data_IF_001401921792
#
_entry.id   IF_001401921792
#
_cell.length_a   1.000
_cell.length_b   1.000
_cell.length_c   1.000
_cell.angle_alpha   90.00
_cell.angle_beta   90.00
_cell.angle_gamma   90.00
#
_symmetry.space_group_name_H-M   'P 1'
#
loop_
_entity.id
_entity.type
_entity.pdbx_description
1 polymer ?
#
# COMPACT_ATOMS: atom_id res chain seq x y z
N UNK A 1 -0.11 -5.97 -61.82
CA UNK A 1 0.75 -6.30 -60.47
C UNK A 1 0.75 -5.69 -59.39
N UNK A 2 0.47 -5.86 -58.21
CA UNK A 2 -0.17 -5.65 -57.40
C UNK A 2 -0.66 -4.43 -56.09
N UNK A 3 -0.96 -3.53 -55.89
CA UNK A 3 -2.48 -3.98 -54.81
C UNK A 3 -1.78 -4.12 -53.39
N UNK A 4 -2.16 -3.68 -52.50
CA UNK A 4 -2.26 -3.72 -51.13
C UNK A 4 -3.39 -2.55 -50.33
N UNK A 5 -4.53 -2.52 -50.53
CA UNK A 5 -5.12 -2.89 -49.59
C UNK A 5 -5.22 -1.91 -48.15
N UNK A 6 -5.93 -1.28 -47.84
CA UNK A 6 -7.13 -0.63 -47.03
C UNK A 6 -8.00 -1.13 -46.25
N UNK A 7 -7.40 -1.78 -44.66
CA UNK A 7 -8.41 -2.34 -44.10
C UNK A 7 -8.42 -1.28 -43.31
N UNK A 8 -10.45 -1.16 -42.34
CA UNK A 8 -10.44 -0.61 -41.30
C UNK A 8 -10.13 -1.40 -39.91
N UNK A 9 -10.65 -0.51 -38.70
CA UNK A 9 -10.20 -1.68 -37.82
C UNK A 9 -11.90 -1.99 -37.10
N UNK A 10 -12.28 -3.16 -36.86
CA UNK A 10 -13.17 -4.20 -36.41
C UNK A 10 -14.09 -3.69 -35.21
N UNK A 11 -14.94 -3.13 -34.67
CA UNK A 11 -15.66 -3.12 -33.87
C UNK A 11 -16.31 -4.68 -34.08
N UNK A 12 -16.34 -5.50 -32.60
CA UNK A 12 -17.38 -6.61 -32.75
C UNK A 12 -17.78 -6.49 -31.07
N UNK A 13 -18.44 -5.84 -30.65
CA UNK A 13 -19.62 -6.37 -29.48
C UNK A 13 -20.60 -7.11 -30.39
N UNK A 14 -21.06 -8.07 -30.37
CA UNK A 14 -22.43 -8.60 -30.08
C UNK A 14 -22.61 -10.05 -29.49
N UNK A 15 -23.46 -9.70 -28.40
CA UNK A 15 -24.33 -10.60 -27.50
C UNK A 15 -24.67 -11.59 -28.50
N UNK A 16 -25.08 -12.97 -28.02
CA UNK A 16 -26.35 -13.73 -28.04
C UNK A 16 -26.76 -14.39 -27.22
N UNK A 17 -27.78 -15.06 -26.55
CA UNK A 17 -28.18 -15.73 -25.53
C UNK A 17 -28.81 -16.63 -25.89
N UNK A 18 -28.69 -17.14 -24.81
CA UNK A 18 -29.90 -18.83 -24.50
C UNK A 18 -30.25 -18.70 -23.44
N UNK A 19 -31.61 -19.12 -22.68
CA UNK A 19 -32.70 -18.77 -21.91
C UNK A 19 -32.69 -20.53 -20.76
N UNK A 20 -32.98 -20.26 -19.77
CA UNK A 20 -33.40 -21.17 -19.35
C UNK A 20 -34.73 -20.33 -17.82
N UNK A 21 -36.18 -19.95 -17.74
CA UNK A 21 -36.99 -19.65 -17.07
C UNK A 21 -36.71 -20.74 -16.47
N UNK A 22 -38.39 -20.87 -15.19
CA UNK A 22 -38.89 -21.39 -13.95
C UNK A 22 -38.30 -21.28 -12.57
N UNK A 23 -39.21 -20.72 -11.85
CA UNK A 23 -40.43 -20.07 -11.94
C UNK A 23 -40.83 -20.00 -10.56
N UNK A 24 -41.75 -18.83 -9.91
CA UNK A 24 -42.42 -18.89 -8.74
C UNK A 24 -42.13 -19.04 -7.33
N UNK A 25 -43.00 -18.56 -6.13
CA UNK A 25 -44.10 -17.54 -5.65
C UNK A 25 -43.94 -17.27 -4.79
N UNK A 26 -44.55 -16.26 -4.04
CA UNK A 26 -44.96 -15.83 -2.84
C UNK A 26 -44.57 -16.08 -1.63
N UNK A 27 -44.32 -15.23 -0.71
CA UNK A 27 -45.58 -14.36 0.21
C UNK A 27 -44.62 -13.43 1.21
N UNK A 28 -45.59 -12.60 1.14
CA UNK A 28 -45.73 -11.80 2.15
C UNK A 28 -46.45 -12.09 3.60
N UNK A 29 -45.74 -11.04 4.48
CA UNK A 29 -46.68 -10.87 5.50
C UNK A 29 -45.78 -9.75 6.61
N UNK A 30 -46.44 -8.41 6.83
CA UNK A 30 -45.74 -6.95 7.34
C UNK A 30 -46.94 -7.38 8.71
N UNK A 31 -46.51 -6.63 9.42
CA UNK A 31 -47.25 -5.79 10.76
C UNK A 31 -47.31 -7.29 12.33
N UNK A 32 -47.24 -6.65 13.21
CA UNK A 32 -46.98 -5.14 13.61
C UNK A 32 -47.07 -5.55 15.84
N UNK A 33 -46.41 -5.17 16.51
CA UNK A 33 -46.65 -5.15 17.82
C UNK A 33 -46.04 -4.57 18.74
N UNK A 34 -46.35 -2.98 19.06
CA UNK A 34 -45.70 -1.98 20.05
C UNK A 34 -46.47 -2.70 21.24
N UNK A 35 -45.73 -2.35 22.52
CA UNK A 35 -46.07 -1.70 23.93
C UNK A 35 -45.23 -1.94 25.14
N UNK A 36 -44.43 -0.75 25.58
CA UNK A 36 -44.35 0.18 26.29
C UNK A 36 -44.30 -0.55 27.57
N UNK A 37 -43.30 -0.35 28.24
CA UNK A 37 -43.69 -0.02 29.85
C UNK A 37 -42.32 0.52 30.75
N UNK A 38 -42.47 2.06 30.79
CA UNK A 38 -41.75 2.75 32.24
C UNK A 38 -41.29 2.16 33.52
N UNK A 39 -40.56 2.51 34.25
CA UNK A 39 -40.10 3.47 34.78
C UNK A 39 -39.06 3.54 35.70
N UNK A 40 -37.66 4.46 35.97
CA UNK A 40 -37.18 4.68 36.66
C UNK A 40 -36.45 4.26 38.13
N UNK A 41 -35.44 4.88 38.09
CA UNK A 41 -35.15 5.45 39.52
C UNK A 41 -33.52 6.65 39.22
N UNK A 42 -33.28 7.55 39.88
CA UNK A 42 -32.38 8.26 39.92
C UNK A 42 -31.28 8.17 41.19
N UNK A 43 -30.06 8.60 40.85
CA UNK A 43 -29.08 9.57 41.85
C UNK A 43 -28.61 9.30 42.85
N UNK A 44 -27.44 9.59 43.92
CA UNK A 44 -26.61 11.16 42.94
C UNK A 44 -25.43 10.17 42.64
N UNK A 45 -24.52 11.68 42.10
CA UNK A 45 -23.02 11.72 41.56
C UNK A 45 -22.04 12.06 43.11
N UNK A 46 -20.88 11.71 43.05
CA UNK A 46 -19.54 12.44 43.72
C UNK A 46 -18.43 11.63 43.02
N UNK A 47 -17.87 12.76 42.14
CA UNK A 47 -15.87 12.22 41.90
C UNK A 47 -14.99 12.01 42.76
N UNK A 48 -13.97 11.50 42.93
CA UNK A 48 -12.98 12.31 42.74
C UNK A 48 -11.82 12.44 41.66
N UNK A 49 -10.90 12.82 40.95
CA UNK A 49 -9.78 12.40 40.71
C UNK A 49 -9.32 11.61 39.85
N UNK A 50 -7.37 12.25 39.33
CA UNK A 50 -7.40 11.17 38.03
C UNK A 50 -6.19 10.34 38.68
N UNK A 51 -6.61 9.12 38.75
CA UNK A 51 -5.30 7.45 38.67
C UNK A 51 -4.85 8.20 37.29
N UNK A 52 -3.79 8.25 37.47
CA UNK A 52 -2.64 7.96 36.28
C UNK A 52 -3.03 6.91 35.16
N UNK A 53 -3.13 7.19 34.22
CA UNK A 53 -3.06 6.18 32.44
C UNK A 53 -1.40 6.00 32.83
N UNK A 54 -1.54 4.31 32.78
CA UNK A 54 -0.55 4.01 32.49
C UNK A 54 -0.30 3.18 31.76
N UNK A 55 0.38 3.32 30.91
CA UNK A 55 1.38 3.08 29.44
C UNK A 55 0.78 1.88 29.17
N UNK A 56 -0.21 1.36 28.22
CA UNK A 56 -0.17 -0.09 27.67
C UNK A 56 1.01 0.05 26.86
N UNK A 57 2.32 -0.70 27.08
CA UNK A 57 3.11 -1.64 26.51
C UNK A 57 2.41 -2.88 26.20
N UNK A 58 2.48 -3.05 24.96
CA UNK A 58 1.82 -4.21 24.27
C UNK A 58 3.06 -5.09 24.83
N UNK A 59 2.81 -6.54 25.15
CA UNK A 59 4.30 -7.45 25.28
C UNK A 59 4.25 -8.22 23.76
N UNK A 60 5.93 -7.10 23.32
CA UNK A 60 6.26 -8.08 21.88
C UNK A 60 6.30 -9.70 22.13
N UNK A 61 6.13 -10.58 21.52
CA UNK A 61 6.04 -11.91 21.22
C UNK A 61 7.15 -12.30 21.63
N UNK A 62 7.59 -13.49 22.14
CA UNK A 62 9.06 -14.44 22.65
C UNK A 62 9.61 -14.23 21.23
N UNK A 63 10.77 -14.09 21.04
CA UNK A 63 11.62 -14.04 19.77
C UNK A 63 11.72 -15.47 19.71
N UNK A 64 11.29 -16.14 18.04
CA UNK A 64 11.67 -17.08 18.11
C UNK A 64 13.59 -17.62 18.14
N UNK A 65 13.19 -19.20 18.20
CA UNK A 65 14.56 -20.20 19.10
C UNK A 65 15.11 -19.83 17.71
N UNK A 66 15.03 -19.41 16.67
CA UNK A 66 15.72 -19.14 15.40
C UNK A 66 16.91 -18.29 15.43
N UNK A 67 16.46 -17.23 16.37
CA UNK A 67 17.74 -16.01 16.33
C UNK A 67 17.39 -14.85 15.82
N UNK A 68 16.41 -14.97 14.62
CA UNK A 68 15.42 -13.55 13.78
C UNK A 68 14.99 -12.88 14.61
N UNK A 69 14.29 -12.08 14.75
CA UNK A 69 13.22 -10.79 15.23
C UNK A 69 12.62 -10.94 13.95
N UNK A 70 10.84 -10.89 14.42
CA UNK A 70 9.76 -10.74 13.23
C UNK A 70 10.21 -9.61 12.29
N UNK A 71 11.05 -8.69 12.76
CA UNK A 71 10.93 -7.40 11.10
C UNK A 71 12.41 -8.01 10.41
N UNK A 72 13.13 -8.77 11.08
CA UNK A 72 14.57 -9.04 10.51
C UNK A 72 14.24 -10.32 9.51
N UNK A 73 12.98 -11.03 9.59
CA UNK A 73 12.70 -12.53 9.34
C UNK A 73 11.73 -11.78 8.09
N UNK A 74 11.35 -10.53 8.27
CA UNK A 74 10.34 -9.76 7.01
C UNK A 74 11.40 -9.32 6.28
N UNK A 75 12.68 -9.03 6.58
CA UNK A 75 13.48 -8.36 5.72
C UNK A 75 14.08 -9.18 4.82
N UNK A 76 13.86 -10.17 5.35
CA UNK A 76 14.71 -11.63 4.75
C UNK A 76 14.12 -12.24 3.91
N UNK A 77 12.55 -12.64 4.12
CA UNK A 77 11.65 -12.63 2.97
C UNK A 77 11.43 -11.78 1.85
N UNK A 78 11.27 -10.08 1.82
CA UNK A 78 11.30 -9.32 1.14
C UNK A 78 12.30 -9.47 -0.18
N UNK A 79 13.35 -9.73 0.93
CA UNK A 79 15.14 -9.45 -0.03
C UNK A 79 15.27 -10.41 -0.80
N UNK A 80 14.92 -11.64 -0.39
CA UNK A 80 14.61 -13.37 -1.19
C UNK A 80 13.16 -13.28 -2.54
N UNK A 81 12.18 -12.68 -2.18
CA UNK A 81 10.90 -12.52 -2.97
C UNK A 81 11.39 -11.88 -3.87
N UNK A 82 12.10 -10.20 -3.91
CA UNK A 82 12.81 -9.09 -4.40
C UNK A 82 13.17 -10.20 -5.62
N UNK A 83 14.59 -10.59 -5.12
CA UNK A 83 15.34 -11.23 -6.18
C UNK A 83 14.87 -12.30 -6.83
N UNK A 84 14.10 -13.00 -6.48
CA UNK A 84 13.11 -14.25 -7.35
C UNK A 84 12.51 -13.67 -8.35
N UNK A 85 12.00 -12.53 -7.91
CA UNK A 85 10.67 -11.69 -9.15
C UNK A 85 11.17 -11.00 -10.03
N UNK A 86 12.86 -10.92 -9.76
CA UNK A 86 14.06 -10.24 -10.71
C UNK A 86 14.78 -10.82 -11.52
N UNK A 87 14.66 -11.84 -11.09
CA UNK A 87 15.63 -13.00 -12.05
C UNK A 87 16.93 -13.10 -11.53
N UNK A 88 17.66 -12.21 -10.18
CA UNK A 88 18.68 -11.89 -10.11
C UNK A 88 19.65 -13.06 -8.73
N UNK A 89 20.86 -12.55 -8.91
CA UNK A 89 21.81 -13.52 -8.01
C UNK A 89 21.26 -13.13 -6.45
N UNK A 90 21.07 -14.18 -5.66
CA UNK A 90 20.32 -14.00 -4.49
C UNK A 90 21.24 -13.72 -3.42
N UNK A 91 20.96 -12.11 -2.91
CA UNK A 91 21.94 -11.94 -2.18
C UNK A 91 22.04 -12.67 -0.35
N UNK A 92 20.84 -13.47 -0.25
CA UNK A 92 20.80 -14.12 1.26
C UNK A 92 19.77 -15.59 0.99
N UNK A 93 20.20 -16.24 -0.16
CA UNK A 93 19.70 -17.32 -0.45
C UNK A 93 19.46 -18.69 0.58
N UNK A 94 21.07 -18.93 0.54
CA UNK A 94 21.73 -20.00 1.38
C UNK A 94 21.40 -19.82 3.06
N UNK A 95 21.30 -18.50 3.31
CA UNK A 95 20.89 -17.81 4.73
C UNK A 95 19.47 -18.45 4.78
N UNK A 96 18.42 -18.08 3.55
CA UNK A 96 16.90 -18.36 3.99
C UNK A 96 16.38 -20.23 3.39
N UNK A 97 17.61 -20.40 3.30
CA UNK A 97 17.18 -22.48 3.08
C UNK A 97 17.44 -23.10 4.08
N UNK A 98 19.29 -22.02 4.54
CA UNK A 98 19.24 -23.20 6.07
C UNK A 98 18.80 -22.40 6.86
N UNK A 99 17.94 -21.61 7.23
CA UNK A 99 16.75 -21.06 7.90
C UNK A 99 15.50 -22.10 7.69
N UNK A 100 14.86 -22.23 6.38
CA UNK A 100 13.92 -23.25 6.45
C UNK A 100 14.27 -24.97 6.98
N UNK A 101 15.59 -24.95 6.54
CA UNK A 101 15.88 -26.05 6.92
C UNK A 101 16.03 -26.46 8.32
N UNK A 102 15.99 -25.46 9.37
CA UNK A 102 16.14 -25.37 10.63
C UNK A 102 14.68 -25.27 10.98
N UNK A 103 14.28 -24.82 10.33
CA UNK A 103 12.62 -25.14 10.59
C UNK A 103 12.02 -26.19 10.61
N UNK A 104 12.05 -26.95 9.45
CA UNK A 104 11.57 -28.31 9.36
C UNK A 104 12.30 -29.28 9.99
N UNK A 105 13.37 -29.31 10.48
CA UNK A 105 14.32 -29.96 11.52
C UNK A 105 12.76 -29.74 12.49
N UNK A 106 12.90 -28.51 13.00
CA UNK A 106 12.46 -28.13 14.09
C UNK A 106 10.88 -28.81 14.16
N UNK A 107 10.04 -28.40 13.30
CA UNK A 107 8.85 -29.01 12.87
C UNK A 107 8.80 -30.51 13.13
N UNK A 108 9.62 -31.23 12.87
CA UNK A 108 9.82 -33.02 12.60
C UNK A 108 9.85 -33.37 13.93
N UNK A 109 10.86 -32.86 14.89
CA UNK A 109 11.23 -32.84 16.22
C UNK A 109 10.25 -32.95 17.28
N UNK A 110 9.18 -31.97 16.69
CA UNK A 110 7.61 -31.46 17.71
C UNK A 110 7.89 -30.27 18.00
N UNK A 111 9.40 -29.38 17.91
CA UNK A 111 10.07 -28.62 18.72
C UNK A 111 9.39 -27.03 17.82
N UNK A 112 8.00 -26.87 17.94
CA UNK A 112 6.99 -25.72 17.41
C UNK A 112 7.51 -24.40 17.50
N UNK A 113 8.59 -23.78 16.60
CA UNK A 113 9.57 -23.43 17.14
C UNK A 113 9.09 -22.05 16.41
N UNK A 114 8.25 -21.90 15.22
CA UNK A 114 7.26 -20.75 14.40
C UNK A 114 6.16 -20.91 14.83
N UNK A 115 4.99 -19.91 15.32
CA UNK A 115 4.16 -19.49 15.35
C UNK A 115 3.24 -19.41 14.34
N UNK A 116 2.00 -19.53 14.26
CA UNK A 116 1.19 -19.21 13.10
C UNK A 116 1.26 -17.10 13.29
N UNK A 117 1.06 -16.33 13.97
CA UNK A 117 1.50 -15.13 13.71
C UNK A 117 2.65 -14.60 13.33
N UNK A 118 3.82 -15.60 13.34
CA UNK A 118 4.98 -15.24 12.60
C UNK A 118 5.02 -15.27 11.14
N UNK A 119 4.53 -16.58 10.83
CA UNK A 119 3.97 -17.04 9.52
C UNK A 119 3.34 -15.98 8.84
N UNK A 120 2.10 -15.03 9.31
CA UNK A 120 1.65 -14.55 9.10
C UNK A 120 2.11 -12.95 8.67
N UNK A 121 2.79 -12.45 9.63
CA UNK A 121 3.38 -11.08 9.80
C UNK A 121 4.22 -11.04 9.12
N UNK A 122 5.37 -11.90 8.51
CA UNK A 122 6.38 -11.89 8.12
C UNK A 122 6.64 -12.73 6.36
N UNK A 123 5.46 -12.76 6.48
CA UNK A 123 4.97 -13.65 4.82
C UNK A 123 5.87 -14.72 4.00
N UNK A 124 6.00 -15.61 5.11
CA UNK A 124 6.85 -16.96 4.94
C UNK A 124 5.87 -17.77 4.40
N UNK A 125 4.93 -17.40 4.47
CA UNK A 125 3.91 -18.82 3.13
C UNK A 125 4.06 -17.96 1.81
N UNK A 126 3.93 -16.45 1.43
CA UNK A 126 4.47 -16.60 0.37
C UNK A 126 5.43 -16.10 -0.28
N UNK A 127 6.43 -16.25 0.88
CA UNK A 127 7.84 -17.08 0.51
C UNK A 127 8.22 -18.18 -0.02
N UNK A 128 7.37 -19.10 0.64
CA UNK A 128 7.42 -20.28 0.39
C UNK A 128 6.83 -20.33 -0.98
N UNK A 129 5.31 -19.88 -0.87
CA UNK A 129 4.67 -19.91 -2.41
C UNK A 129 5.46 -19.62 -3.62
N UNK A 130 6.10 -18.57 -3.45
CA UNK A 130 7.42 -18.01 -4.49
C UNK A 130 8.28 -19.00 -5.18
N UNK A 131 8.84 -19.59 -3.97
CA UNK A 131 9.91 -20.75 -4.21
C UNK A 131 9.22 -21.82 -5.04
N UNK A 132 8.17 -21.94 -4.65
CA UNK A 132 7.40 -23.42 -5.22
C UNK A 132 6.60 -22.91 -6.54
N UNK A 133 6.45 -21.69 -6.94
CA UNK A 133 6.30 -21.37 -8.37
C UNK A 133 7.00 -21.07 -9.50
N UNK A 134 6.70 -22.29 -10.42
CA UNK A 134 7.06 -22.33 -12.06
C UNK A 134 7.62 -21.10 -12.15
N UNK A 135 7.16 -20.18 -12.40
CA UNK A 135 7.66 -18.70 -12.52
C UNK A 135 8.35 -17.92 -12.38
N UNK A 136 8.80 -18.24 -11.04
CA UNK A 136 10.35 -17.48 -10.93
C UNK A 136 11.44 -18.69 -10.51
N UNK A 137 11.07 -19.63 -11.47
CA UNK A 137 12.45 -20.63 -11.85
C UNK A 137 13.25 -19.84 -12.96
N UNK A 138 14.19 -19.26 -12.26
CA UNK A 138 15.19 -18.53 -13.12
C UNK A 138 16.18 -19.65 -13.71
N UNK A 139 16.61 -19.67 -15.21
CA UNK A 139 17.80 -20.87 -16.08
C UNK A 139 19.25 -20.48 -15.02
N UNK A 140 19.10 -19.15 -14.22
CA UNK A 140 20.25 -18.90 -13.62
C UNK A 140 20.28 -19.18 -12.46
N UNK A 141 19.35 -20.03 -11.57
CA UNK A 141 19.85 -20.35 -10.07
C UNK A 141 20.41 -21.85 -10.06
N UNK A 142 20.74 -22.23 -9.01
CA UNK A 142 22.27 -22.93 -8.05
C UNK A 142 21.54 -24.46 -8.75
N UNK A 143 22.46 -25.03 -8.90
CA UNK A 143 21.84 -26.75 -9.31
C UNK A 143 21.40 -27.27 -8.36
N UNK A 144 21.35 -26.34 -6.81
CA UNK A 144 20.22 -27.06 -5.83
C UNK A 144 19.10 -27.13 -5.78
N UNK A 145 18.72 -25.79 -6.82
CA UNK A 145 17.54 -25.69 -6.27
C UNK A 145 15.86 -26.62 -6.51
N UNK A 146 15.78 -27.25 -7.23
CA UNK A 146 15.30 -28.40 -7.10
C UNK A 146 14.85 -28.78 -6.16
N UNK A 147 16.52 -29.19 -4.74
CA UNK A 147 16.05 -29.84 -3.88
C UNK A 147 15.41 -28.68 -2.99
N UNK A 148 15.89 -27.71 -3.05
CA UNK A 148 15.39 -26.12 -2.52
C UNK A 148 13.70 -26.34 -2.26
N UNK A 149 12.97 -26.58 -3.73
CA UNK A 149 12.09 -26.42 -3.86
C UNK A 149 11.04 -27.82 -3.07
N UNK A 150 11.48 -28.68 -2.74
CA UNK A 150 11.08 -29.62 -2.79
C UNK A 150 10.54 -29.51 -0.58
N UNK A 151 11.96 -29.12 -0.38
CA UNK A 151 12.44 -28.51 1.13
C UNK A 151 10.73 -27.59 1.60
N UNK A 152 10.78 -26.29 0.40
CA UNK A 152 9.78 -25.65 0.72
C UNK A 152 8.28 -26.36 0.29
N UNK A 153 7.97 -27.58 -0.58
CA UNK A 153 7.08 -28.00 -0.22
C UNK A 153 6.35 -28.70 0.70
N UNK A 154 7.66 -29.77 1.32
CA UNK A 154 7.23 -30.20 2.37
C UNK A 154 7.38 -29.22 3.78
N UNK A 155 7.53 -27.79 3.45
CA UNK A 155 7.01 -27.48 4.70
C UNK A 155 5.99 -27.07 4.82
N UNK A 156 5.68 -26.53 3.54
CA UNK A 156 3.98 -26.17 3.16
C UNK A 156 2.95 -27.30 3.81
N UNK A 157 3.04 -28.46 3.35
CA UNK A 157 2.59 -29.75 4.00
C UNK A 157 2.59 -29.73 5.82
N UNK A 158 3.50 -29.27 6.28
CA UNK A 158 3.52 -29.25 7.56
C UNK A 158 2.55 -28.57 7.71
N UNK A 159 2.84 -27.30 8.05
CA UNK A 159 1.90 -26.00 7.93
C UNK A 159 0.69 -26.35 7.92
N UNK A 160 0.18 -26.69 6.77
CA UNK A 160 -1.14 -26.72 6.71
C UNK A 160 -1.72 -27.92 7.49
N UNK A 161 -0.97 -29.02 7.57
CA UNK A 161 -0.91 -30.09 8.46
C UNK A 161 -1.24 -29.33 10.36
N UNK A 162 -0.37 -28.46 10.55
CA UNK A 162 -0.16 -28.19 11.66
C UNK A 162 -1.25 -27.16 12.00
N UNK A 163 -1.58 -26.14 11.32
CA UNK A 163 -2.39 -24.76 11.33
C UNK A 163 -3.36 -25.23 11.02
N UNK A 164 -3.83 -26.03 9.59
CA UNK A 164 -5.30 -26.24 9.39
C UNK A 164 -6.02 -24.94 8.99
N UNK A 165 -7.42 -24.78 9.11
CA UNK A 165 -8.10 -23.57 8.79
C UNK A 165 -7.15 -22.36 8.79
N UNK A 166 -6.37 -21.97 10.05
CA UNK A 166 -5.61 -20.70 10.17
C UNK A 166 -4.66 -20.53 8.63
N UNK A 167 -4.01 -21.35 8.20
CA UNK A 167 -3.34 -21.20 7.65
C UNK A 167 -4.15 -21.25 6.22
N UNK A 168 -5.15 -22.33 5.79
CA UNK A 168 -5.95 -21.85 4.67
C UNK A 168 -6.53 -20.69 4.41
N UNK A 169 -6.97 -19.87 5.62
CA UNK A 169 -7.40 -18.41 5.74
C UNK A 169 -6.44 -17.30 5.83
N UNK A 170 -4.90 -18.05 5.48
CA UNK A 170 -4.15 -17.33 6.33
C UNK A 170 -4.16 -15.49 5.89
N UNK A 171 -4.70 -15.14 4.30
CA UNK A 171 -4.99 -14.04 3.34
C UNK A 171 -6.10 -13.69 4.06
N UNK A 172 -7.27 -14.28 4.41
CA UNK A 172 -8.39 -13.87 4.79
C UNK A 172 -7.68 -12.89 6.63
N UNK A 173 -7.11 -13.59 6.65
CA UNK A 173 -6.97 -12.82 8.29
C UNK A 173 -6.03 -11.70 8.19
N UNK A 174 -5.29 -11.63 7.43
CA UNK A 174 -4.49 -9.99 6.75
C UNK A 174 -5.14 -9.19 6.48
N UNK A 175 -6.41 -9.38 5.33
CA UNK A 175 -7.33 -8.56 4.87
C UNK A 175 -8.26 -8.26 5.96
N UNK A 176 -8.79 -8.44 6.82
CA UNK A 176 -9.44 -8.67 8.23
C UNK A 176 -7.87 -7.47 8.98
N UNK A 177 -7.42 -8.03 9.59
CA UNK A 177 -6.21 -7.07 9.84
C UNK A 177 -5.96 -6.03 9.53
N UNK A 178 -5.61 -6.01 7.89
CA UNK A 178 -5.62 -4.65 7.30
C UNK A 178 -6.01 -3.46 7.82
N UNK A 179 -8.23 -3.18 8.54
CA UNK A 179 -8.17 -1.69 8.87
C UNK A 179 -8.48 -1.86 10.22
N UNK A 180 -7.84 -3.39 10.86
CA UNK A 180 -7.86 -3.05 12.28
C UNK A 180 -7.02 -3.12 13.10
N UNK A 181 -5.20 -3.31 12.32
CA UNK A 181 -4.14 -3.32 13.00
C UNK A 181 -3.34 -2.75 12.27
N UNK A 182 -3.68 -3.46 10.86
CA UNK A 182 -2.98 -2.90 9.82
C UNK A 182 -2.86 -1.85 9.41
N UNK A 183 -1.80 -1.88 7.95
CA UNK A 183 -1.73 -0.08 7.16
C UNK A 183 -3.05 0.76 6.84
N UNK A 184 -4.04 0.15 6.88
CA UNK A 184 -4.96 1.01 6.76
C UNK A 184 -5.95 0.90 8.18
N UNK A 185 -5.13 1.26 9.29
CA UNK A 185 -5.34 1.42 10.54
C UNK A 185 -6.28 2.97 10.64
N UNK A 186 -6.68 3.17 11.41
CA UNK A 186 -7.56 4.76 11.38
C UNK A 186 -7.63 5.49 10.30
N UNK A 187 -7.94 4.74 9.43
CA UNK A 187 -8.36 5.17 8.06
C UNK A 187 -9.97 5.01 7.83
N UNK A 188 -10.86 5.54 7.47
CA UNK A 188 -12.14 5.15 6.64
C UNK A 188 -12.25 5.85 5.47
N UNK A 189 -12.81 4.77 4.77
CA UNK A 189 -13.32 4.94 3.22
C UNK A 189 -15.07 5.40 3.19
N UNK A 190 -15.21 7.08 3.30
CA UNK A 190 -16.25 7.56 2.79
C UNK A 190 -16.92 6.76 1.10
N UNK A 191 -17.13 6.05 1.01
CA UNK A 191 -17.89 5.62 -0.49
C UNK A 191 -18.74 7.31 -0.92
N UNK A 192 -19.63 7.58 -0.40
CA UNK A 192 -20.39 8.99 -0.55
C UNK A 192 -19.93 10.28 -1.14
N UNK A 193 -18.22 10.36 -1.40
CA UNK A 193 -17.41 11.19 -1.41
C UNK A 193 -18.12 11.37 -2.83
N UNK A 194 -18.58 12.51 -3.36
CA UNK A 194 -18.30 13.34 -4.90
C UNK A 194 -17.38 12.95 -5.61
N UNK A 195 -16.10 13.32 -4.65
CA UNK A 195 -14.38 13.35 -5.41
C UNK A 195 -14.05 12.24 -4.98
N UNK A 196 -13.71 11.65 -6.03
CA UNK A 196 -12.77 10.12 -5.86
C UNK A 196 -11.37 10.40 -4.53
N UNK A 197 -10.66 11.91 -4.48
CA UNK A 197 -9.66 11.99 -3.62
C UNK A 197 -10.08 12.32 -2.31
N UNK A 198 -11.02 12.17 -1.96
CA UNK A 198 -11.78 12.31 -0.42
C UNK A 198 -12.68 11.19 0.12
N UNK A 199 -12.86 10.25 -0.87
CA UNK A 199 -13.27 8.34 -0.21
C UNK A 199 -11.99 8.32 0.78
N UNK A 200 -11.36 8.74 0.89
CA UNK A 200 -10.39 7.97 1.91
C UNK A 200 -10.24 9.18 3.03
N UNK A 201 -10.44 9.17 3.89
CA UNK A 201 -10.02 9.91 5.39
C UNK A 201 -9.41 9.44 6.50
N UNK A 202 -8.46 10.20 7.34
CA UNK A 202 -7.94 9.75 8.46
C UNK A 202 -8.74 10.25 9.93
N UNK A 203 -8.98 9.04 10.51
CA UNK A 203 -9.85 9.43 11.64
C UNK A 203 -9.21 10.62 12.88
N UNK A 204 -7.76 10.08 12.97
CA UNK A 204 -7.15 11.19 13.29
C UNK A 204 -5.88 11.25 12.59
N UNK A 205 -5.07 12.50 13.21
CA UNK A 205 -4.08 13.03 12.23
C UNK A 205 -2.85 12.90 13.12
N UNK A 206 -1.89 12.55 13.42
CA UNK A 206 -0.70 12.95 14.11
C UNK A 206 -0.27 14.20 13.84
N UNK A 207 0.26 14.79 14.90
CA UNK A 207 1.09 16.41 14.37
C UNK A 207 1.35 16.70 13.26
N UNK A 208 1.36 17.55 12.22
CA UNK A 208 1.91 17.60 11.46
C UNK A 208 3.59 17.74 11.92
N UNK A 209 4.69 16.90 11.14
CA UNK A 209 6.02 17.71 11.72
C UNK A 209 6.10 18.60 10.45
N UNK A 210 6.39 19.61 11.45
CA UNK A 210 6.52 21.02 11.12
C UNK A 210 8.11 21.32 10.80
N UNK A 211 9.00 20.62 11.11
CA UNK A 211 10.91 20.42 10.93
C UNK A 211 11.11 20.32 9.71
N UNK A 212 11.78 21.43 8.83
CA UNK A 212 11.99 21.06 7.52
C UNK A 212 13.15 19.98 7.23
N UNK A 213 13.17 19.11 8.17
CA UNK A 213 13.98 17.33 8.21
C UNK A 213 13.36 17.06 9.66
N UNK A 214 12.29 16.02 9.13
CA UNK A 214 11.45 15.37 9.92
C UNK A 214 12.64 13.73 10.14
N UNK A 215 13.17 13.92 11.59
CA UNK A 215 14.36 13.06 12.01
C UNK A 215 13.04 11.52 12.36
N UNK A 216 11.99 11.86 12.16
CA UNK A 216 10.78 10.57 12.19
C UNK A 216 10.41 9.44 11.30
N UNK A 217 10.33 10.46 10.39
CA UNK A 217 10.13 9.57 8.80
C UNK A 217 11.20 9.20 7.92
N UNK A 218 12.05 8.47 7.23
CA UNK A 218 12.86 7.90 6.28
C UNK A 218 12.46 8.29 5.07
N UNK A 219 13.08 8.39 4.18
CA UNK A 219 13.04 8.12 2.71
C UNK A 219 13.22 6.16 2.10
N UNK A 220 11.40 6.34 1.63
CA UNK A 220 11.51 4.66 1.61
C UNK A 220 10.18 4.47 2.18
N UNK A 221 10.45 5.28 3.06
CA UNK A 221 8.28 5.28 3.65
C UNK A 221 7.43 5.25 2.77
N UNK A 222 6.48 3.94 3.04
CA UNK A 222 5.56 3.56 1.94
C UNK A 222 4.30 3.86 2.78
N UNK A 223 2.87 4.11 1.84
CA UNK A 223 1.45 3.80 2.47
C UNK A 223 0.42 3.63 1.23
N UNK A 224 -0.31 3.00 1.49
CA UNK A 224 -1.44 2.40 0.41
C UNK A 224 -2.41 3.73 -0.11
N UNK A 225 -2.38 4.67 0.51
CA UNK A 225 -2.92 6.25 -0.03
C UNK A 225 -2.63 7.26 0.65
N UNK A 226 -2.82 8.68 0.74
CA UNK A 226 -2.94 9.63 0.77
C UNK A 226 -3.68 9.81 2.08
N UNK A 227 -4.29 9.13 2.77
CA UNK A 227 -4.92 9.44 3.55
C UNK A 227 -4.14 8.69 5.09
N UNK A 228 -3.57 7.59 4.79
CA UNK A 228 -2.74 6.66 5.49
C UNK A 228 -1.20 7.78 5.80
N UNK A 229 -0.73 8.29 4.81
CA UNK A 229 0.61 9.52 4.79
C UNK A 229 -0.48 10.54 5.73
N UNK A 230 -1.32 11.13 5.56
CA UNK A 230 -1.91 11.79 6.73
C UNK A 230 -1.75 11.58 8.07
N UNK A 231 -2.60 10.62 8.15
CA UNK A 231 -3.11 9.90 9.50
C UNK A 231 -1.05 9.80 9.90
N UNK A 232 0.14 9.66 9.61
CA UNK A 232 1.17 9.69 10.21
C UNK A 232 2.15 10.64 10.03
N UNK A 233 1.13 11.79 9.76
CA UNK A 233 1.61 13.29 10.01
C UNK A 233 2.40 13.65 9.29
N UNK A 234 2.98 13.13 8.09
CA UNK A 234 3.92 13.51 6.71
C UNK A 234 3.49 15.03 5.94
N UNK A 235 1.97 14.44 5.93
CA UNK A 235 0.93 15.23 5.09
C UNK A 235 -0.19 15.92 5.58
N UNK A 236 -0.37 16.92 5.36
CA UNK A 236 -1.69 17.74 6.05
C UNK A 236 -2.64 17.67 5.40
N UNK A 237 -2.88 16.63 4.43
CA UNK A 237 -4.15 16.65 3.72
C UNK A 237 -4.35 14.87 3.05
N UNK A 238 -5.58 14.52 3.30
CA UNK A 238 -5.65 13.20 2.12
C UNK A 238 -5.27 13.63 1.12
N UNK A 239 -5.84 14.81 0.43
CA UNK A 239 -5.88 15.50 -1.00
C UNK A 239 -4.26 16.12 -1.49
N UNK A 240 -3.79 15.57 -2.84
CA UNK A 240 -3.06 15.70 -3.68
C UNK A 240 -2.78 17.55 -3.56
N UNK A 241 -2.07 17.84 -2.54
CA UNK A 241 -1.93 19.73 -2.04
C UNK A 241 -0.90 19.47 -1.41
N UNK A 242 0.20 20.46 -1.62
CA UNK A 242 0.71 21.23 -0.78
C UNK A 242 0.67 21.22 0.51
N UNK A 243 1.40 20.67 1.69
CA UNK A 243 0.99 20.79 3.08
C UNK A 243 1.33 22.26 3.41
N UNK A 244 0.77 23.05 4.04
CA UNK A 244 1.38 23.95 4.49
C UNK A 244 1.93 23.97 5.89
N UNK A 245 3.24 24.25 5.98
CA UNK A 245 3.11 24.49 7.63
C UNK A 245 3.68 25.67 8.43
N UNK A 246 4.36 26.09 9.14
CA UNK A 246 4.54 27.33 9.91
C UNK A 246 5.84 28.36 8.90
N UNK A 247 6.17 27.83 8.43
CA UNK A 247 7.39 28.29 7.59
C UNK A 247 7.33 28.23 6.58
N UNK A 248 6.47 27.56 5.69
CA UNK A 248 6.15 27.57 4.43
C UNK A 248 5.47 26.45 3.82
N UNK A 249 5.99 25.58 2.95
CA UNK A 249 5.13 24.43 1.96
C UNK A 249 6.42 23.10 2.96
N UNK A 250 5.68 22.42 3.96
CA UNK A 250 6.33 21.19 4.50
C UNK A 250 6.23 20.03 3.45
N UNK A 251 5.57 19.80 2.82
CA UNK A 251 5.58 18.17 2.11
C UNK A 251 4.51 18.75 0.98
N UNK A 252 4.96 18.11 -0.41
CA UNK A 252 4.48 17.93 -1.40
C UNK A 252 3.94 16.35 -2.44
N UNK A 253 2.96 16.28 -2.20
CA UNK A 253 2.34 14.70 -2.62
C UNK A 253 2.51 15.10 -4.52
N UNK A 254 3.06 14.29 -4.83
CA UNK A 254 3.16 14.10 -6.55
C UNK A 254 2.61 12.73 -7.07
N UNK A 255 1.02 12.94 -7.19
CA UNK A 255 0.32 11.72 -7.18
C UNK A 255 0.09 11.30 -8.67
N UNK A 256 -0.15 12.93 -9.16
CA UNK A 256 -0.20 13.02 -10.98
C UNK A 256 0.22 13.86 -11.11
N UNK A 257 0.23 13.91 -13.06
CA UNK A 257 1.37 14.64 -13.78
C UNK A 257 2.28 13.92 -13.77
N UNK A 258 2.98 14.55 -14.71
CA UNK A 258 4.66 13.86 -15.35
C UNK A 258 5.71 14.50 -14.89
N UNK A 259 6.56 14.09 -14.87
CA UNK A 259 8.16 14.21 -14.37
C UNK A 259 9.23 13.74 -15.79
N UNK A 260 9.87 14.53 -16.15
CA UNK A 260 11.14 14.31 -16.72
C UNK A 260 12.17 14.55 -15.97
N UNK A 261 13.47 13.76 -16.38
CA UNK A 261 14.62 13.73 -15.16
C UNK A 261 15.49 14.45 -16.27
N UNK A 262 16.45 15.20 -16.08
CA UNK A 262 17.67 15.47 -16.61
C UNK A 262 18.90 14.79 -15.54
N UNK A 263 19.48 13.31 -16.07
CA UNK A 263 19.55 12.60 -15.69
C UNK A 263 21.47 12.59 -15.37
N UNK A 264 22.00 13.96 -15.87
CA UNK A 264 23.26 14.73 -16.06
C UNK A 264 23.41 15.72 -15.02
N UNK A 265 22.14 16.21 -15.20
CA UNK A 265 22.09 17.65 -13.61
C UNK A 265 21.52 17.06 -12.12
N UNK A 266 20.66 16.09 -12.45
CA UNK A 266 20.11 15.76 -11.02
C UNK A 266 18.88 16.04 -10.84
N UNK A 267 18.07 17.04 -12.03
CA UNK A 267 17.18 17.95 -12.14
C UNK A 267 15.90 17.62 -12.72
N UNK A 268 15.05 17.37 -11.88
CA UNK A 268 13.97 16.87 -11.86
C UNK A 268 12.64 17.80 -12.24
N UNK A 269 12.04 18.05 -13.69
CA UNK A 269 11.25 19.05 -14.01
C UNK A 269 10.34 17.62 -13.98
N UNK A 270 8.77 18.30 -13.18
CA UNK A 270 7.71 18.24 -12.60
C UNK A 270 6.49 19.11 -13.58
N UNK A 271 5.85 18.62 -14.07
CA UNK A 271 4.83 18.91 -14.84
C UNK A 271 3.37 18.37 -14.69
N UNK A 272 2.15 19.75 -14.38
CA UNK A 272 1.22 19.62 -14.04
C UNK A 272 -0.02 20.38 -14.98
N UNK A 273 -1.17 19.81 -15.62
CA UNK A 273 -1.62 20.22 -17.02
C UNK A 273 -3.12 20.67 -16.22
N UNK A 274 -4.23 20.92 -16.00
CA UNK A 274 -5.52 21.14 -15.38
C UNK A 274 -6.21 22.77 -15.10
N UNK A 275 -6.98 22.59 -14.93
CA UNK A 275 -7.86 23.93 -14.49
C UNK A 275 -6.91 24.63 -13.47
N UNK A 276 -6.76 26.17 -13.36
CA UNK A 276 -6.22 27.04 -12.44
C UNK A 276 -6.54 25.75 -10.87
N UNK A 277 -7.71 25.52 -10.37
CA UNK A 277 -8.00 25.07 -8.65
C UNK A 277 -7.32 23.51 -8.84
N UNK A 278 -6.64 23.19 -9.94
CA UNK A 278 -5.66 22.12 -9.64
C UNK A 278 -3.97 22.44 -9.99
N UNK A 279 -3.78 23.78 -10.08
CA UNK A 279 -2.28 24.63 -9.71
C UNK A 279 -2.07 24.80 -8.43
N UNK A 280 -0.58 24.66 -7.80
CA UNK A 280 0.00 24.40 -6.92
C UNK A 280 0.44 25.96 -6.68
N UNK A 281 -0.37 26.76 -7.32
CA UNK A 281 0.17 28.20 -7.16
C UNK A 281 0.77 28.69 -5.98
N UNK A 282 0.58 28.15 -4.90
CA UNK A 282 1.35 28.60 -3.61
C UNK A 282 2.57 28.41 -3.81
N UNK A 283 2.94 26.89 -4.41
CA UNK A 283 4.81 27.23 -4.76
C UNK A 283 5.74 27.93 -5.18
N UNK A 284 4.50 28.98 -5.96
CA UNK A 284 5.50 30.29 -6.68
C UNK A 284 6.16 31.09 -5.63
N UNK A 285 5.73 31.25 -4.04
CA UNK A 285 6.65 31.68 -2.71
C UNK A 285 7.28 30.96 -2.43
N UNK A 286 7.82 29.66 -2.99
CA UNK A 286 8.75 28.91 -1.92
C UNK A 286 9.37 28.35 -2.58
N UNK A 287 10.08 29.10 -3.41
CA UNK A 287 11.25 29.07 -4.66
C UNK A 287 12.53 29.16 -3.81
N UNK A 288 13.53 28.02 -4.36
CA UNK A 288 14.66 28.08 -2.85
C UNK A 288 13.93 27.77 -1.64
N UNK A 289 12.72 27.10 -1.42
CA UNK A 289 12.98 26.17 -0.15
C UNK A 289 13.46 24.75 -0.35
N UNK A 290 12.88 24.35 1.11
CA UNK A 290 13.56 22.53 0.70
C UNK A 290 11.84 22.05 1.19
N UNK A 291 11.58 21.22 0.48
CA UNK A 291 10.10 20.29 0.93
C UNK A 291 10.10 18.86 0.60
N UNK A 292 9.57 18.29 1.62
CA UNK A 292 8.96 16.59 1.48
C UNK A 292 8.56 16.49 0.22
N UNK A 293 9.04 15.29 -0.21
CA UNK A 293 8.46 14.98 -1.72
C UNK A 293 7.69 13.45 -1.67
N UNK A 294 6.74 13.55 -1.95
CA UNK A 294 5.91 11.79 -1.86
C UNK A 294 5.35 11.67 -3.51
N UNK A 295 5.61 10.77 -3.85
CA UNK A 295 5.44 9.59 -5.07
C UNK A 295 4.21 8.97 -5.08
N UNK A 296 3.00 9.38 -5.96
CA UNK A 296 1.99 8.15 -6.31
C UNK A 296 2.39 7.31 -7.11
N UNK A 297 2.00 6.11 -7.16
CA UNK A 297 2.17 5.27 -8.32
C UNK A 297 1.41 5.53 -9.59
N UNK A 298 0.41 6.19 -9.49
CA UNK A 298 -0.51 7.19 -10.93
C UNK A 298 0.59 8.44 -11.72
N UNK A 299 1.53 8.52 -10.87
CA UNK A 299 2.30 9.71 -11.12
C UNK A 299 3.33 9.16 -12.81
N UNK A 300 3.44 9.76 -13.81
CA UNK A 300 4.27 9.05 -14.95
C UNK A 300 5.54 9.96 -14.47
N UNK A 301 6.16 9.15 -13.86
CA UNK A 301 7.44 9.10 -13.74
C UNK A 301 8.76 7.78 -13.39
N UNK A 302 9.91 7.46 -14.22
CA UNK A 302 10.15 6.55 -13.74
C UNK A 302 10.44 6.52 -12.05
N UNK A 303 10.16 7.70 -11.36
CA UNK A 303 10.70 7.25 -9.72
C UNK A 303 9.29 7.04 -9.33
N UNK A 304 8.48 7.00 -9.92
CA UNK A 304 7.02 6.52 -9.13
C UNK A 304 7.26 5.01 -8.75
N UNK A 305 6.28 4.84 -7.27
CA UNK A 305 6.58 3.56 -6.66
C UNK A 305 5.46 2.77 -8.08
N UNK A 306 5.78 1.35 -8.09
CA UNK A 306 4.71 0.57 -8.51
C UNK A 306 3.49 0.57 -8.22
N UNK A 307 2.96 1.08 -6.80
CA UNK A 307 1.82 1.03 -6.13
C UNK A 307 1.98 1.86 -4.59
N UNK A 308 0.52 2.44 -4.41
CA UNK A 308 0.62 3.15 -2.59
C UNK A 308 1.75 4.78 -3.40
N UNK A 309 1.76 5.17 -2.38
CA UNK A 309 2.55 6.54 -2.10
C UNK A 309 4.01 6.43 -1.53
N UNK A 310 5.03 6.60 -1.89
CA UNK A 310 6.55 6.62 -1.46
C UNK A 310 7.32 7.83 -1.16
N UNK A 311 7.66 7.98 0.57
CA UNK A 311 8.36 9.38 0.67
C UNK A 311 9.83 9.23 -0.11
N UNK A 312 10.24 10.27 -0.73
CA UNK A 312 11.42 9.97 -1.79
C UNK A 312 12.61 10.96 -0.99
N UNK A 313 12.02 11.68 0.22
CA UNK A 313 13.13 12.38 0.79
C UNK A 313 12.83 13.70 0.51
N UNK A 314 14.03 14.74 0.70
CA UNK A 314 13.93 16.02 0.72
C UNK A 314 14.49 16.76 -0.48
N UNK A 315 13.64 17.74 -1.34
CA UNK A 315 14.00 18.55 -2.64
C UNK A 315 13.92 19.98 -2.42
N UNK A 316 14.64 20.76 -3.13
CA UNK A 316 14.83 21.94 -3.25
C UNK A 316 14.17 22.59 -4.49
N UNK A 317 13.02 23.51 -4.47
CA UNK A 317 12.21 24.03 -5.23
C UNK A 317 13.29 25.02 -6.22
N UNK A 318 13.92 24.42 -7.09
CA UNK A 318 14.68 25.40 -8.27
C UNK A 318 13.91 26.52 -8.75
N UNK A 319 12.79 26.41 -9.23
CA UNK A 319 11.83 27.51 -10.46
C UNK A 319 10.96 27.33 -10.19
N UNK A 320 9.96 27.73 -10.53
CA UNK A 320 8.14 27.73 -10.67
C UNK A 320 7.81 28.14 -11.37
N UNK A 321 7.20 27.77 -12.95
CA UNK A 321 6.42 28.50 -14.29
C UNK A 321 5.28 27.96 -14.19
N UNK A 322 4.17 28.94 -14.95
CA UNK A 322 2.92 28.92 -14.98
C UNK A 322 2.76 29.20 -16.29
N UNK A 323 2.09 28.72 -17.35
CA UNK A 323 1.70 29.40 -18.69
C UNK A 323 0.04 28.91 -18.65
N UNK A 324 -1.33 29.78 -19.07
CA UNK A 324 -1.98 29.45 -19.83
C UNK A 324 -2.03 28.86 -21.05
N UNK A 325 -2.62 27.84 -21.38
CA UNK A 325 -2.34 27.07 -23.04
C UNK A 325 -3.95 28.39 -23.50
N UNK A 326 -4.09 29.10 -24.40
CA UNK A 326 -5.27 30.12 -24.95
C UNK A 326 -6.04 29.22 -25.70
N UNK A 327 -5.65 28.11 -26.11
CA UNK A 327 -6.38 27.53 -26.88
C UNK A 327 -7.32 26.12 -26.37
N UNK A 328 -6.58 25.45 -24.90
CA UNK A 328 -7.33 24.56 -24.46
C UNK A 328 -7.62 24.93 -23.24
N UNK A 329 -7.95 26.11 -22.97
CA UNK A 329 -8.00 26.76 -21.93
C UNK A 329 -7.37 25.91 -20.78
N UNK A 330 -5.98 25.34 -20.25
CA UNK A 330 -5.74 24.35 -19.51
C UNK A 330 -4.68 25.69 -18.88
N UNK A 331 -4.10 25.21 -17.96
CA UNK A 331 -2.91 25.83 -17.39
C UNK A 331 -2.17 24.55 -17.54
N UNK A 332 -0.69 25.04 -17.59
CA UNK A 332 0.31 24.01 -17.51
C UNK A 332 1.56 24.69 -16.01
N UNK A 333 1.45 23.79 -15.57
CA UNK A 333 2.37 24.20 -14.20
C UNK A 333 3.85 23.23 -13.88
N UNK A 334 4.73 24.31 -14.32
CA UNK A 334 6.20 23.47 -14.27
C UNK A 334 6.88 24.26 -12.96
N UNK A 335 7.28 22.62 -12.48
CA UNK A 335 8.52 23.16 -11.06
C UNK A 335 9.39 22.40 -11.74
N UNK A 336 10.94 23.11 -11.03
CA UNK A 336 12.02 22.35 -11.31
C UNK A 336 12.29 22.17 -9.99
N UNK A 337 13.10 20.95 -9.86
CA UNK A 337 13.31 20.21 -8.05
C UNK A 337 14.73 19.45 -8.34
N UNK A 338 15.22 19.55 -7.37
CA UNK A 338 16.69 19.54 -7.41
C UNK A 338 16.58 18.22 -5.69
N UNK A 339 17.02 16.88 -5.80
CA UNK A 339 17.12 16.33 -4.54
C UNK A 339 18.31 17.16 -3.74
N UNK A 340 17.92 17.20 -2.58
CA UNK A 340 19.13 17.61 -1.20
C UNK A 340 19.85 16.21 -1.16
N UNK A 341 21.38 16.67 -0.82
CA UNK A 341 22.54 15.78 -0.99
C UNK A 341 22.29 15.36 0.70
N UNK A 342 23.01 13.99 0.81
CA UNK A 342 22.98 13.33 2.09
C UNK A 342 22.08 12.83 2.75
N UNK A 343 21.82 12.41 1.71
CA UNK A 343 20.58 11.64 2.12
C UNK A 343 20.19 10.10 1.33
N UNK A 344 19.49 8.91 1.62
CA UNK A 344 20.23 7.46 0.61
C UNK A 344 19.64 7.74 -0.80
N UNK A 345 20.50 6.97 -1.50
CA UNK A 345 20.86 7.41 -2.82
C UNK A 345 19.35 7.00 -3.40
N UNK A 346 18.41 7.82 -4.47
CA UNK A 346 17.01 7.39 -5.26
C UNK A 346 17.02 6.16 -5.34
N UNK A 347 18.21 5.27 -5.87
CA UNK A 347 18.27 3.91 -6.64
C UNK A 347 17.66 3.26 -5.21
N UNK A 348 18.62 3.53 -4.01
CA UNK A 348 18.43 2.48 -2.59
C UNK A 348 16.66 2.90 -2.56
N UNK A 349 15.44 2.99 -2.91
CA UNK A 349 14.38 3.20 -2.70
C UNK A 349 13.68 2.98 -3.88
N UNK A 350 14.21 3.18 -4.86
CA UNK A 350 13.33 2.61 -6.32
C UNK A 350 12.41 1.22 -6.21
N UNK A 351 12.93 0.34 -5.71
CA UNK A 351 12.59 -1.16 -5.37
C UNK A 351 11.53 -1.23 -4.23
N UNK A 352 11.12 0.09 -3.51
CA UNK A 352 10.06 -0.10 -2.84
C UNK A 352 8.41 0.27 -3.56
N UNK A 353 7.39 -0.23 -3.54
CA UNK A 353 7.18 -1.49 -2.48
C UNK A 353 7.72 -2.39 -2.52
N UNK A 354 8.12 -2.99 -1.28
CA UNK A 354 8.62 -4.42 -1.27
C UNK A 354 7.59 -5.70 -1.59
N UNK A 355 7.79 -7.32 -1.86
CA UNK A 355 6.73 -7.98 -1.74
C UNK A 355 5.51 -7.56 -0.71
N UNK A 356 6.16 -7.89 0.69
CA UNK A 356 5.25 -7.67 1.48
C UNK A 356 4.13 -6.93 1.21
N UNK A 357 4.56 -5.22 0.99
CA UNK A 357 3.81 -4.08 0.58
C UNK A 357 2.71 -4.21 -0.63
N UNK A 358 3.52 -4.79 -1.59
CA UNK A 358 2.42 -5.37 -2.84
C UNK A 358 1.51 -6.49 -2.18
N UNK A 359 1.72 -7.00 -1.66
CA UNK A 359 0.91 -7.97 -1.16
C UNK A 359 -0.49 -7.44 -0.34
N UNK A 360 -0.19 -6.81 0.56
CA UNK A 360 -0.88 -5.42 1.36
C UNK A 360 -1.44 -4.55 -0.01
N UNK A 361 -0.94 -3.93 -0.91
CA UNK A 361 -1.95 -3.34 -2.08
C UNK A 361 -2.73 -3.71 -2.59
N UNK A 362 -2.36 -5.62 -2.96
CA UNK A 362 -3.32 -6.49 -3.33
C UNK A 362 -4.64 -6.74 -2.77
N UNK A 363 -4.73 -6.54 -1.27
CA UNK A 363 -5.18 -6.57 -0.28
C UNK A 363 -6.41 -5.68 -0.21
N UNK A 364 -5.27 -4.29 -0.29
CA UNK A 364 -6.01 -2.81 -0.42
C UNK A 364 -6.76 -3.12 -1.85
N UNK A 365 -6.93 -3.27 -3.07
CA UNK A 365 -7.73 -3.25 -3.71
C UNK A 365 -8.47 -4.11 -3.64
N UNK A 366 -8.72 -5.30 -3.34
CA UNK A 366 -9.78 -6.07 -3.32
C UNK A 366 -10.85 -5.65 -1.71
N UNK A 367 -10.18 -4.65 -1.20
CA UNK A 367 -10.79 -4.35 0.60
C UNK A 367 -11.75 -3.00 -0.52
N UNK A 368 -10.91 -2.08 -1.04
CA UNK A 368 -11.81 -0.89 -1.85
C UNK A 368 -12.83 -1.64 -3.23
N UNK A 369 -12.54 -2.69 -3.79
CA UNK A 369 -13.53 -2.75 -4.68
C UNK A 369 -14.72 -3.62 -3.91
N UNK A 370 -14.13 -4.18 -3.38
CA UNK A 370 -15.40 -4.98 -2.50
C UNK A 370 -16.84 -3.92 -1.70
N UNK A 371 -16.08 -2.79 -0.78
CA UNK A 371 -16.43 -2.07 -0.24
C UNK A 371 -17.50 -1.09 -1.06
N UNK A 372 -16.91 -0.97 -2.62
CA UNK A 372 -17.80 -0.08 -3.32
C UNK A 372 -18.93 -0.97 -4.06
N UNK A 373 -18.65 -2.24 -3.98
CA UNK A 373 -19.62 -3.25 -5.26
C UNK A 373 -20.48 -3.42 -3.65
N UNK A 374 -19.83 -3.52 -2.74
CA UNK A 374 -21.53 -3.91 -1.35
C UNK A 374 -22.43 -2.51 -1.69
N UNK A 375 -21.98 -1.34 -1.63
CA UNK A 375 -22.63 0.00 -2.01
C UNK A 375 -23.54 0.42 -2.97
N UNK A 376 -22.84 0.48 -3.83
CA UNK A 376 -23.31 0.37 -5.49
C UNK A 376 -23.66 -0.67 -6.27
N UNK A 377 -23.78 -1.50 -5.80
CA UNK A 377 -24.31 -2.92 -6.48
C UNK A 377 -23.01 -3.51 -7.81
N UNK A 378 -23.27 -4.32 -8.60
CA UNK A 378 -22.78 -4.80 -9.97
C UNK A 378 -22.36 -3.70 -11.10
N UNK A 379 -23.47 -2.84 -10.67
CA UNK A 379 -23.12 -1.88 -11.95
C UNK A 379 -22.03 -0.86 -11.65
N UNK A 380 -21.58 -1.00 -10.95
CA UNK A 380 -20.22 0.11 -10.60
C UNK A 380 -19.06 -0.18 -11.16
N UNK A 381 -18.96 -0.78 -11.73
CA UNK A 381 -17.36 -2.06 -12.30
C UNK A 381 -17.38 -1.77 -14.17
N UNK A 382 -18.39 -0.75 -14.47
CA UNK A 382 -18.37 -0.56 -15.81
C UNK A 382 -18.04 0.40 -16.74
N UNK A 383 -18.20 1.05 -15.98
CA UNK A 383 -17.33 3.12 -16.00
C UNK A 383 -16.11 3.31 -15.91
#
# INVERSE_FOLDING_TARGET
>A
MPIIDSGPPRDVYNKAPLSAGLGRDDRQRQLDGQTDFMSSSKAPVSSPGPAASASYKGKKPPAPRTGFDADQLLELCDTVRTSLHEGRPEPRWDETIGFLKAVKRDEAHGNRAIEFETIRNTHLDKLISDIIDPKYRHPRVPTGFSNDVKLADQLQRLWIERFRGPYFNIEQNRYLDLSKTGRLRDVTLNIDAENPDERWRAKDAEALSELEGNSEVEPGQWWLNLACAHRDGIVGSARERPTKGKYGVAALPLLTGQEDIDFEDGIIKYVREGRIADMHVSLMSQVGSTVRVLRGYRLRSPFAPKAGIRYDGLYKICQYGQRLNMVSERHRMILTLERVGGQPPIEDILHIPRPSEMDDWELYERFEGEKIKQKKGDKAFID
#
